data_IF_058124142711
#
_entry.id   IF_058124142711
#
_cell.length_a   1.000
_cell.length_b   1.000
_cell.length_c   1.000
_cell.angle_alpha   90.00
_cell.angle_beta   90.00
_cell.angle_gamma   90.00
#
_symmetry.space_group_name_H-M   'P 1'
#
loop_
_entity.id
_entity.type
_entity.pdbx_description
1 polymer ?
#
# COMPACT_ATOMS: atom_id res chain seq x y z
N UNK A 1 -14.24 -14.74 -2.62
CA UNK A 1 -14.66 -15.26 -1.23
C UNK A 1 -14.50 -16.52 -1.41
N UNK A 2 -13.89 -17.18 0.30
CA UNK A 2 -13.72 -18.74 -0.12
C UNK A 2 -14.89 -19.26 1.31
N UNK A 3 -15.15 -20.46 0.88
CA UNK A 3 -16.36 -20.98 2.02
C UNK A 3 -15.69 -21.49 3.28
N UNK A 4 -16.25 -20.95 4.32
CA UNK A 4 -15.86 -21.38 5.48
C UNK A 4 -16.12 -22.75 5.65
N UNK A 5 -15.02 -23.66 6.35
CA UNK A 5 -15.44 -25.33 6.69
C UNK A 5 -14.33 -25.57 7.94
N UNK A 6 -14.89 -25.58 9.24
CA UNK A 6 -16.69 -25.48 9.46
C UNK A 6 -16.82 -23.91 9.19
N UNK A 7 -18.25 -23.73 9.10
CA UNK A 7 -18.91 -22.42 9.15
C UNK A 7 -18.40 -21.92 10.67
N UNK A 8 -17.98 -20.08 10.98
CA UNK A 8 -17.92 -19.85 11.95
C UNK A 8 -19.21 -18.76 12.60
N UNK A 9 -20.04 -19.59 13.42
CA UNK A 9 -21.76 -18.64 13.72
C UNK A 9 -22.09 -18.77 12.49
N UNK A 10 -22.67 -17.37 12.36
CA UNK A 10 -23.61 -16.73 11.03
C UNK A 10 -22.48 -17.24 9.64
N UNK A 11 -21.10 -16.79 9.82
CA UNK A 11 -20.40 -16.63 8.80
C UNK A 11 -20.69 -18.08 8.17
N UNK A 12 -20.71 -17.51 6.47
CA UNK A 12 -20.54 -19.36 5.80
C UNK A 12 -18.98 -18.69 5.06
N UNK A 13 -18.88 -17.33 4.69
CA UNK A 13 -17.43 -17.22 3.78
C UNK A 13 -16.25 -16.42 4.13
N UNK A 14 -15.21 -16.15 4.16
CA UNK A 14 -14.39 -15.12 4.51
C UNK A 14 -14.58 -14.06 4.57
N UNK A 15 -15.51 -13.26 3.30
CA UNK A 15 -16.17 -12.15 3.19
C UNK A 15 -17.04 -11.68 4.20
N UNK A 16 -18.01 -12.74 4.95
CA UNK A 16 -18.27 -12.61 5.70
C UNK A 16 -17.69 -12.08 7.63
N UNK A 17 -16.54 -12.60 7.58
CA UNK A 17 -15.91 -12.53 8.97
C UNK A 17 -14.99 -10.80 8.31
N UNK A 18 -14.51 -10.48 7.31
CA UNK A 18 -14.31 -9.41 6.69
C UNK A 18 -15.78 -8.19 6.92
N UNK A 19 -16.86 -8.48 6.77
CA UNK A 19 -17.94 -7.46 7.10
C UNK A 19 -18.23 -7.60 8.86
N UNK A 20 -18.34 -8.39 9.05
CA UNK A 20 -18.07 -8.96 10.79
C UNK A 20 -17.43 -7.73 11.34
N UNK A 21 -16.19 -8.37 11.02
CA UNK A 21 -14.61 -7.21 11.74
C UNK A 21 -14.76 -5.35 11.52
N UNK A 22 -15.41 -5.51 9.91
CA UNK A 22 -15.55 -4.03 9.97
C UNK A 22 -16.96 -3.52 10.55
N UNK A 23 -18.24 -3.84 11.28
CA UNK A 23 -19.09 -3.56 11.96
C UNK A 23 -18.30 -3.23 12.99
N UNK A 24 -17.91 -4.15 13.34
CA UNK A 24 -16.90 -3.95 14.82
C UNK A 24 -16.76 -2.92 14.95
N UNK A 25 -15.45 -3.21 14.10
CA UNK A 25 -14.38 -1.66 14.17
C UNK A 25 -15.29 -0.35 13.86
N UNK A 26 -16.57 -0.08 13.27
CA UNK A 26 -17.22 0.47 13.21
C UNK A 26 -17.79 1.23 14.61
N UNK A 27 -18.76 0.05 15.00
CA UNK A 27 -19.10 0.32 16.38
C UNK A 27 -18.16 0.68 17.14
N UNK A 28 -17.05 0.13 17.45
CA UNK A 28 -15.93 0.63 18.80
C UNK A 28 -15.29 1.92 17.90
N UNK A 29 -15.17 2.88 16.66
CA UNK A 29 -14.63 4.03 16.16
C UNK A 29 -16.12 5.15 16.45
N UNK A 30 -17.18 5.00 16.79
CA UNK A 30 -17.77 5.49 17.49
C UNK A 30 -18.95 5.72 16.28
N UNK A 31 -19.16 4.93 15.25
CA UNK A 31 -20.29 4.85 14.43
C UNK A 31 -20.07 5.92 13.42
N UNK A 32 -19.12 6.32 12.72
CA UNK A 32 -19.06 7.45 11.64
C UNK A 32 -20.00 6.93 10.53
N UNK A 33 -19.93 7.93 9.89
CA UNK A 33 -21.32 8.06 8.24
C UNK A 33 -20.25 7.50 7.40
N UNK A 34 -19.14 7.81 7.50
CA UNK A 34 -18.31 8.26 6.63
C UNK A 34 -16.90 7.34 6.79
N UNK A 35 -15.81 6.62 6.03
CA UNK A 35 -14.82 6.53 6.22
C UNK A 35 -14.15 6.70 5.21
N UNK A 36 -12.11 6.59 5.62
CA UNK A 36 -11.27 7.07 4.36
C UNK A 36 -10.66 5.35 4.81
N UNK A 37 -10.17 4.47 3.94
CA UNK A 37 -9.44 3.39 4.03
C UNK A 37 -8.40 3.01 3.44
N UNK A 38 -7.34 3.24 4.74
CA UNK A 38 -5.92 2.84 4.25
C UNK A 38 -5.38 1.62 4.32
N UNK A 39 -5.38 1.22 3.35
CA UNK A 39 -5.02 -0.25 2.70
C UNK A 39 -3.59 -0.35 2.41
N UNK A 40 -3.14 -1.65 2.63
CA UNK A 40 -1.52 -2.00 2.16
C UNK A 40 -1.31 -2.25 0.69
N UNK A 41 -0.51 -1.66 -0.13
CA UNK A 41 0.05 -1.55 -1.53
C UNK A 41 0.18 -3.09 -2.04
N UNK A 42 0.09 -4.42 -1.13
CA UNK A 42 -0.18 -5.85 -1.69
C UNK A 42 -1.36 -6.20 -1.86
N UNK A 43 -2.66 -5.01 -1.67
CA UNK A 43 -3.83 -5.36 -2.18
C UNK A 43 -3.89 -5.17 -3.95
N UNK A 44 -4.23 -6.03 -4.73
CA UNK A 44 -4.66 -6.58 -6.24
C UNK A 44 -6.00 -5.78 -6.37
N UNK A 45 -6.23 -5.20 -7.28
CA UNK A 45 -7.79 -4.44 -8.08
C UNK A 45 -8.93 -4.96 -7.45
N UNK A 46 -8.89 -6.79 -7.80
CA UNK A 46 -10.08 -7.51 -7.19
C UNK A 46 -10.17 -7.47 -5.68
N UNK A 47 -9.04 -8.00 -5.40
CA UNK A 47 -8.98 -7.80 -3.69
C UNK A 47 -9.56 -5.97 -3.41
N UNK A 48 -9.11 -5.25 -3.97
CA UNK A 48 -9.48 -3.97 -3.49
C UNK A 48 -11.42 -3.77 -3.95
N UNK A 49 -11.35 -4.19 -5.26
CA UNK A 49 -13.15 -4.12 -5.57
C UNK A 49 -14.21 -5.21 -4.56
N UNK A 50 -13.93 -6.27 -4.66
CA UNK A 50 -14.20 -6.93 -3.05
C UNK A 50 -13.89 -6.30 -1.79
N UNK A 51 -13.12 -5.73 -1.39
CA UNK A 51 -13.25 -5.15 -0.15
C UNK A 51 -14.10 -4.04 -0.30
N UNK A 52 -14.74 -3.45 -1.08
CA UNK A 52 -15.78 -2.03 -1.79
C UNK A 52 -16.91 -2.63 -1.92
N UNK A 53 -17.02 -3.56 -2.31
CA UNK A 53 -18.32 -4.54 -2.74
C UNK A 53 -18.74 -4.80 -0.98
N UNK A 54 -17.59 -5.38 -0.03
CA UNK A 54 -18.38 -5.80 1.58
C UNK A 54 -18.66 -4.19 1.73
N UNK A 55 -17.64 -3.30 2.01
CA UNK A 55 -18.15 -2.07 2.91
C UNK A 55 -19.54 -1.41 2.24
N UNK A 56 -20.16 -1.45 0.61
CA UNK A 56 -21.32 -1.35 0.42
C UNK A 56 -22.07 -2.02 1.21
N UNK A 57 -22.18 -2.55 1.80
CA UNK A 57 -23.06 -3.67 3.22
C UNK A 57 -22.73 -3.38 4.23
N UNK A 58 -22.16 -2.25 4.73
CA UNK A 58 -21.90 -1.86 5.86
C UNK A 58 -22.82 -0.11 5.84
N UNK A 59 -22.94 0.05 7.28
CA UNK A 59 -23.77 1.42 7.83
C UNK A 59 -22.92 2.62 7.49
N UNK A 60 -21.92 2.60 6.44
CA UNK A 60 -21.37 3.43 6.57
C UNK A 60 -20.49 3.53 5.43
N UNK A 61 -19.80 4.94 4.43
CA UNK A 61 -19.32 4.75 3.16
C UNK A 61 -17.93 4.99 3.12
N UNK A 62 -17.36 4.56 2.63
CA UNK A 62 -16.25 5.00 2.10
C UNK A 62 -16.16 6.07 1.22
N UNK A 63 -15.68 6.78 1.40
CA UNK A 63 -15.30 8.61 0.75
C UNK A 63 -13.26 8.39 0.40
N UNK A 64 -13.26 7.55 0.87
CA UNK A 64 -11.59 7.75 0.75
C UNK A 64 -10.80 6.44 0.35
N UNK A 65 -9.46 6.14 -0.47
CA UNK A 65 -9.39 4.85 -0.40
C UNK A 65 -7.74 5.38 -0.75
N UNK A 66 -6.44 4.89 -0.21
CA UNK A 66 -5.49 5.92 -0.07
C UNK A 66 -4.31 4.05 0.13
N UNK A 67 -3.35 4.11 -0.10
CA UNK A 67 -2.07 2.98 -0.29
C UNK A 67 -1.30 3.86 1.57
N UNK A 68 -1.48 2.90 2.37
CA UNK A 68 -1.37 3.05 3.79
C UNK A 68 0.51 3.61 4.16
N UNK A 69 1.23 2.88 3.26
CA UNK A 69 2.65 3.11 3.49
C UNK A 69 2.84 4.86 2.66
N UNK A 70 1.69 5.14 1.66
CA UNK A 70 2.13 6.44 0.92
C UNK A 70 1.47 7.29 1.98
N UNK A 71 0.55 6.89 3.26
CA UNK A 71 -0.11 8.15 3.64
C UNK A 71 1.15 8.51 4.92
N UNK A 72 1.66 7.19 5.73
CA UNK A 72 2.61 7.23 6.31
C UNK A 72 3.64 8.08 5.99
N UNK A 73 4.58 7.78 4.92
CA UNK A 73 5.49 7.98 4.15
C UNK A 73 5.21 9.91 4.12
N UNK A 74 4.15 10.37 3.31
CA UNK A 74 3.53 11.86 3.58
C UNK A 74 3.78 12.67 4.94
N UNK A 75 4.39 12.00 5.90
CA UNK A 75 4.38 12.51 7.32
C UNK A 75 6.38 13.07 7.31
N UNK A 76 7.15 11.86 6.29
CA UNK A 76 7.98 12.53 6.21
C UNK A 76 8.77 13.79 4.97
N UNK A 77 9.10 14.64 5.64
CA UNK A 77 9.62 15.33 4.25
C UNK A 77 11.00 15.60 4.15
N UNK A 78 12.10 14.72 3.72
CA UNK A 78 13.10 14.44 3.64
C UNK A 78 13.89 13.31 3.14
N UNK A 79 13.50 12.09 2.97
CA UNK A 79 13.99 11.01 2.50
C UNK A 79 13.97 11.20 1.00
N UNK A 80 14.84 10.74 0.13
CA UNK A 80 14.40 10.25 -1.29
C UNK A 80 14.20 9.02 -1.38
N UNK A 81 14.47 7.83 -0.51
CA UNK A 81 13.79 6.88 -0.79
C UNK A 81 13.63 6.35 0.99
N UNK A 82 12.21 5.96 1.13
CA UNK A 82 11.45 5.69 2.50
C UNK A 82 11.33 4.22 2.05
N UNK A 83 11.14 3.49 3.31
CA UNK A 83 10.79 2.23 3.61
C UNK A 83 9.91 1.92 4.74
N UNK A 84 8.87 1.11 4.36
CA UNK A 84 7.88 0.75 5.39
C UNK A 84 8.15 -0.65 5.28
N UNK A 85 8.24 -1.21 6.68
CA UNK A 85 7.87 -2.79 7.60
C UNK A 85 6.64 -2.89 7.91
N UNK A 86 6.01 -3.12 7.43
CA UNK A 86 4.24 -3.81 8.07
C UNK A 86 4.55 -5.41 8.30
N UNK A 87 3.91 -5.79 9.21
CA UNK A 87 3.10 -6.79 9.42
C UNK A 87 1.70 -7.26 9.13
N UNK A 88 1.47 -8.14 8.26
CA UNK A 88 0.27 -8.47 7.76
C UNK A 88 -0.58 -9.63 8.44
N UNK A 89 -1.18 -10.29 8.26
CA UNK A 89 -1.88 -11.89 8.95
C UNK A 89 -0.85 -12.99 8.64
N UNK A 90 -0.56 -12.95 7.29
CA UNK A 90 0.06 -14.05 6.97
C UNK A 90 1.72 -13.87 6.40
N UNK A 91 1.91 -12.70 6.10
CA UNK A 91 3.15 -12.34 5.81
C UNK A 91 3.51 -10.53 6.14
N UNK A 92 5.29 -10.48 6.52
CA UNK A 92 5.08 -8.98 6.22
C UNK A 92 5.74 -8.61 5.48
N UNK A 93 5.50 -6.88 4.68
CA UNK A 93 5.69 -6.25 3.90
C UNK A 93 6.59 -5.33 4.11
N UNK A 94 7.64 -5.42 2.93
CA UNK A 94 8.36 -4.11 3.18
C UNK A 94 8.15 -3.49 1.49
N UNK A 95 7.62 -1.93 1.77
CA UNK A 95 7.28 -1.01 0.69
C UNK A 95 8.54 -0.07 0.43
N UNK A 96 8.47 0.24 -0.37
CA UNK A 96 9.92 0.97 -0.90
C UNK A 96 8.84 2.28 -1.99
N UNK A 97 9.20 3.07 -0.63
CA UNK A 97 8.26 4.72 -1.37
C UNK A 97 10.02 6.02 -1.74
N UNK A 98 9.43 6.37 -2.82
CA UNK A 98 10.53 7.36 -3.47
C UNK A 98 9.65 8.62 -3.24
N UNK A 99 10.43 9.90 -3.35
CA UNK A 99 10.20 10.99 -3.21
C UNK A 99 10.26 11.80 -4.68
N UNK A 100 9.27 12.23 -5.32
CA UNK A 100 9.57 12.78 -6.61
C UNK A 100 8.46 14.32 -7.01
N UNK A 101 9.22 15.34 -7.15
CA UNK A 101 8.28 16.81 -7.26
C UNK A 101 7.61 17.15 -5.81
N UNK A 102 7.96 16.91 -4.76
CA UNK A 102 7.33 17.17 -3.88
C UNK A 102 6.27 16.34 -3.29
N UNK A 103 6.76 15.05 -3.85
CA UNK A 103 5.49 13.89 -3.37
C UNK A 103 5.85 12.64 -3.16
N UNK A 104 5.12 12.22 -2.05
CA UNK A 104 5.73 10.91 -2.05
C UNK A 104 4.93 9.61 -2.72
N UNK A 105 5.96 8.90 -3.48
CA UNK A 105 4.82 7.85 -4.64
C UNK A 105 5.19 6.20 -4.30
N UNK A 106 4.36 5.36 -4.04
CA UNK A 106 4.80 3.74 -4.07
C UNK A 106 5.84 3.51 -5.36
N UNK A 107 6.83 3.46 -5.01
CA UNK A 107 7.90 2.80 -5.83
C UNK A 107 7.71 0.73 -6.04
N UNK A 108 7.60 0.00 -4.91
CA UNK A 108 7.73 -1.13 -5.28
C UNK A 108 7.05 -1.65 -3.75
N UNK A 109 6.19 -2.86 -3.71
CA UNK A 109 5.51 -3.51 -2.78
C UNK A 109 6.54 -5.19 -2.63
N UNK A 110 6.86 -5.19 -1.54
CA UNK A 110 7.69 -6.63 -1.26
C UNK A 110 7.42 -7.61 -0.35
N UNK A 111 6.49 -8.50 -0.51
CA UNK A 111 6.25 -9.59 0.80
C UNK A 111 6.85 -10.37 1.07
N UNK A 112 7.01 -10.66 2.45
CA UNK A 112 7.63 -11.94 3.21
C UNK A 112 7.11 -12.73 3.34
N UNK A 113 7.06 -13.70 2.84
CA UNK A 113 5.95 -15.19 3.41
C UNK A 113 6.50 -15.73 4.44
N UNK A 114 5.72 -15.98 5.37
CA UNK A 114 6.32 -16.75 6.71
C UNK A 114 6.58 -16.06 7.56
N UNK A 115 6.24 -14.35 7.30
CA UNK A 115 6.72 -13.78 8.46
C UNK A 115 5.58 -12.90 8.87
N UNK A 116 4.56 -13.16 8.59
CA UNK A 116 3.07 -12.50 9.25
C UNK A 116 2.79 -13.09 10.74
N UNK A 117 1.75 -12.23 11.03
CA UNK A 117 1.45 -12.50 12.81
C UNK A 117 1.00 -13.85 12.95
N UNK A 118 0.50 -14.68 12.28
CA UNK A 118 -0.09 -15.92 12.84
C UNK A 118 1.25 -17.00 13.07
N UNK A 119 2.10 -16.73 12.40
CA UNK A 119 3.60 -17.40 12.34
C UNK A 119 4.06 -16.55 13.84
N UNK A 120 4.14 -15.83 13.40
CA UNK A 120 5.06 -14.88 14.84
C UNK A 120 4.52 -14.99 16.25
N UNK A 121 2.95 -15.11 16.33
CA UNK A 121 2.27 -15.26 17.38
C UNK A 121 2.20 -16.76 18.07
N UNK A 122 2.33 -17.94 17.01
CA UNK A 122 2.09 -19.31 17.20
C UNK A 122 3.96 -20.01 17.88
N UNK A 123 4.57 -18.76 17.55
CA UNK A 123 6.10 -19.19 18.08
C UNK A 123 6.43 -18.39 19.01
N UNK A 124 5.91 -17.53 19.38
CA UNK A 124 5.71 -16.70 20.65
C UNK A 124 5.18 -17.51 21.46
N UNK A 125 4.04 -17.83 21.55
CA UNK A 125 3.05 -18.82 22.37
C UNK A 125 3.67 -19.83 22.92
N UNK A 126 4.64 -20.60 21.90
CA UNK A 126 5.15 -22.02 21.67
C UNK A 126 6.35 -21.65 22.96
N UNK A 127 7.41 -20.87 23.21
CA UNK A 127 8.34 -20.34 23.64
C UNK A 127 7.99 -20.60 24.81
N UNK A 128 6.92 -18.98 24.85
CA UNK A 128 6.54 -19.08 26.02
C UNK A 128 5.49 -20.20 27.09
N UNK A 129 5.02 -20.98 26.69
CA UNK A 129 4.47 -22.22 27.46
C UNK A 129 5.49 -23.08 27.31
N UNK A 130 6.89 -23.47 26.51
CA UNK A 130 7.50 -24.50 26.88
C UNK A 130 8.42 -23.46 28.69
N UNK A 131 8.30 -22.36 28.44
CA UNK A 131 8.88 -21.65 30.08
C UNK A 131 7.67 -22.13 31.32
N UNK A 132 6.76 -22.17 30.93
CA UNK A 132 5.77 -22.53 31.72
C UNK A 132 5.65 -24.23 32.19
N UNK A 133 6.11 -24.60 31.00
CA UNK A 133 6.32 -26.16 31.17
C UNK A 133 7.51 -26.10 32.29
N UNK A 134 8.52 -25.86 32.11
CA UNK A 134 9.71 -26.02 32.33
C UNK A 134 10.39 -25.51 34.06
N UNK A 135 8.65 -24.15 34.30
CA UNK A 135 8.82 -23.47 35.21
C UNK A 135 7.86 -24.28 36.28
N UNK A 136 7.11 -24.75 35.83
CA UNK A 136 5.43 -25.25 36.63
C UNK A 136 5.45 -25.97 36.83
N UNK A 137 5.77 -27.01 35.77
CA UNK A 137 5.09 -28.61 35.20
C UNK A 137 3.51 -27.93 34.46
N UNK A 138 2.93 -26.43 34.17
CA UNK A 138 1.91 -26.25 33.66
C UNK A 138 1.77 -26.26 32.40
N UNK A 139 1.06 -26.47 31.18
CA UNK A 139 1.23 -26.41 30.19
C UNK A 139 -0.63 -25.63 29.80
N UNK A 140 -0.23 -23.89 29.51
CA UNK A 140 -1.35 -23.36 29.12
C UNK A 140 -1.87 -23.48 27.85
N UNK A 141 -1.50 -24.94 27.07
CA UNK A 141 -2.23 -24.34 25.74
C UNK A 141 -2.60 -25.78 26.11
N UNK A 142 -3.29 -26.27 26.84
CA UNK A 142 -3.99 -27.56 27.02
C UNK A 142 -5.41 -27.27 27.17
N UNK A 143 -5.99 -25.95 27.35
CA UNK A 143 -7.01 -25.73 27.56
C UNK A 143 -7.46 -24.09 26.71
N UNK A 144 -8.49 -24.04 25.51
CA UNK A 144 -8.54 -23.13 25.08
C UNK A 144 -8.33 -21.88 25.39
N UNK A 145 -9.14 -21.77 26.80
CA UNK A 145 -9.32 -20.44 28.05
C UNK A 145 -8.19 -20.13 28.10
N UNK A 146 -6.84 -21.22 28.83
CA UNK A 146 -5.81 -20.61 29.08
C UNK A 146 -4.64 -20.35 27.60
N UNK A 147 -4.82 -21.16 26.89
CA UNK A 147 -4.00 -20.27 25.66
C UNK A 147 -4.65 -19.33 25.41
N UNK A 148 -6.17 -18.80 25.16
CA UNK A 148 -6.25 -17.46 24.89
C UNK A 148 -5.68 -16.54 25.59
N UNK A 149 -6.23 -17.04 27.03
CA UNK A 149 -4.76 -16.19 28.17
C UNK A 149 -3.52 -15.51 27.92
N UNK A 150 -3.10 -16.36 27.50
CA UNK A 150 -1.87 -16.67 26.98
C UNK A 150 -1.53 -15.18 25.36
N UNK A 151 -2.67 -16.17 24.76
CA UNK A 151 -2.27 -14.52 23.43
C UNK A 151 -2.73 -13.37 24.28
N UNK A 152 -3.66 -13.15 24.37
CA UNK A 152 -4.47 -11.82 25.29
C UNK A 152 -2.93 -10.76 26.03
N UNK A 153 -2.18 -11.67 26.95
CA UNK A 153 -1.20 -11.38 27.90
C UNK A 153 0.38 -10.95 27.31
N UNK A 154 0.02 -11.30 25.66
CA UNK A 154 1.65 -11.18 25.01
C UNK A 154 1.69 -10.00 24.48
N UNK A 155 1.12 -9.12 24.01
CA UNK A 155 1.46 -7.66 23.88
C UNK A 155 1.57 -6.90 25.12
N UNK A 156 1.79 -7.36 26.25
CA UNK A 156 1.89 -6.57 27.33
C UNK A 156 3.23 -6.97 27.79
N UNK A 157 3.35 -8.38 27.56
CA UNK A 157 4.91 -8.78 28.10
C UNK A 157 5.84 -8.25 26.88
N UNK A 158 5.55 -8.14 25.67
CA UNK A 158 6.58 -7.71 24.99
C UNK A 158 6.91 -5.80 25.23
N UNK A 159 5.57 -5.65 25.39
CA UNK A 159 6.13 -3.84 25.80
C UNK A 159 6.76 -4.07 26.91
N UNK A 160 6.96 -4.84 27.96
CA UNK A 160 8.20 -5.26 29.49
C UNK A 160 9.49 -5.52 28.34
N UNK A 161 8.87 -6.39 28.25
CA UNK A 161 10.46 -6.85 27.82
C UNK A 161 11.20 -5.53 26.49
N UNK A 162 10.67 -5.05 26.47
CA UNK A 162 11.42 -3.87 25.07
C UNK A 162 12.28 -2.43 26.17
N UNK A 163 11.44 -2.82 27.43
CA UNK A 163 12.19 -1.88 28.46
C UNK A 163 12.97 -3.10 29.28
N UNK A 164 12.89 -4.17 29.71
CA UNK A 164 13.74 -4.29 30.73
C UNK A 164 14.20 -5.97 30.06
N UNK A 165 14.85 -6.54 30.57
CA UNK A 165 15.54 -8.25 29.50
C UNK A 165 14.70 -8.88 30.35
N UNK A 166 14.01 -9.17 31.55
CA UNK A 166 13.19 -10.31 31.60
C UNK A 166 11.41 -9.61 31.78
N UNK A 167 10.41 -10.31 32.44
CA UNK A 167 9.41 -10.15 32.81
C UNK A 167 8.18 -11.54 33.39
N UNK A 168 7.45 -11.40 34.17
CA UNK A 168 6.85 -12.72 34.26
C UNK A 168 5.24 -12.26 33.54
N UNK A 169 5.19 -13.77 33.41
CA UNK A 169 3.78 -13.55 33.06
C UNK A 169 2.99 -15.06 34.33
N UNK A 170 1.83 -14.38 34.31
CA UNK A 170 0.57 -15.27 35.08
C UNK A 170 -0.74 -15.92 34.20
N UNK A 171 -0.94 -17.17 33.87
CA UNK A 171 -1.81 -17.57 33.61
C UNK A 171 -2.34 -18.78 34.55
N UNK A 172 -4.03 -18.39 34.91
CA UNK A 172 -4.31 -19.18 35.47
C UNK A 172 -3.81 -19.70 37.31
N UNK A 173 -3.07 -18.61 37.42
CA UNK A 173 -2.57 -18.77 38.66
C UNK A 173 -0.87 -19.43 39.06
N UNK A 174 -0.60 -19.66 37.70
CA UNK A 174 1.10 -20.10 37.46
C UNK A 174 1.47 -18.98 36.97
N UNK A 175 2.89 -19.17 37.92
CA UNK A 175 3.78 -17.81 36.77
C UNK A 175 5.03 -18.23 36.32
N UNK A 176 5.46 -17.84 35.11
CA UNK A 176 6.88 -18.27 34.61
C UNK A 176 7.48 -16.99 34.14
N UNK A 177 8.66 -16.68 34.34
CA UNK A 177 9.66 -15.72 34.39
C UNK A 177 9.88 -15.64 32.70
N UNK A 178 9.86 -15.21 32.02
CA UNK A 178 10.41 -14.90 30.49
C UNK A 178 11.33 -13.91 30.35
N UNK A 179 12.67 -14.21 29.54
CA UNK A 179 13.54 -13.56 29.42
C UNK A 179 13.54 -12.96 27.29
N UNK A 180 14.24 -11.58 27.68
CA UNK A 180 14.33 -11.23 25.69
C UNK A 180 14.71 -12.20 25.45
N UNK A 181 15.92 -12.54 25.51
CA UNK A 181 16.78 -13.56 24.71
C UNK A 181 16.14 -14.85 24.31
N UNK A 182 15.29 -15.63 25.30
CA UNK A 182 14.16 -16.56 25.15
C UNK A 182 13.27 -16.56 23.72
N UNK A 183 12.61 -15.35 23.41
CA UNK A 183 12.01 -14.75 22.15
C UNK A 183 12.33 -14.18 21.39
N UNK A 184 13.74 -13.90 21.24
CA UNK A 184 14.22 -13.75 19.52
C UNK A 184 14.31 -14.72 18.89
N UNK A 185 14.21 -15.96 19.12
CA UNK A 185 14.15 -16.67 17.84
C UNK A 185 12.56 -16.79 17.42
N UNK A 186 11.28 -16.47 17.68
CA UNK A 186 10.12 -15.89 16.99
C UNK A 186 10.09 -14.96 16.23
N UNK A 187 11.25 -14.12 16.12
CA UNK A 187 11.08 -12.95 14.74
C UNK A 187 12.59 -13.50 14.17
N UNK A 188 13.34 -14.30 14.14
CA UNK A 188 14.56 -14.58 13.15
C UNK A 188 14.38 -14.41 12.16
N UNK A 189 13.05 -15.22 11.48
CA UNK A 189 13.18 -15.62 9.71
C UNK A 189 12.56 -13.65 9.20
N UNK A 190 11.77 -13.24 9.91
CA UNK A 190 11.68 -11.86 9.46
C UNK A 190 13.09 -10.59 9.87
N UNK A 191 13.90 -10.92 10.78
CA UNK A 191 15.05 -10.42 11.09
C UNK A 191 15.86 -10.78 10.11
N UNK A 192 15.47 -11.70 9.10
CA UNK A 192 17.12 -12.28 8.36
C UNK A 192 16.25 -11.91 6.89
N UNK A 193 14.98 -12.25 6.89
CA UNK A 193 14.31 -11.83 5.07
C UNK A 193 13.87 -10.18 4.75
N UNK A 194 13.96 -9.16 6.03
CA UNK A 194 13.76 -7.92 5.69
C UNK A 194 15.06 -6.85 5.60
N UNK A 195 16.60 -7.72 5.51
CA UNK A 195 17.69 -6.84 5.09
C UNK A 195 17.73 -7.41 3.67
N UNK A 196 17.25 -8.46 3.31
CA UNK A 196 17.61 -8.76 1.90
C UNK A 196 16.01 -8.09 1.24
N UNK A 197 15.18 -7.81 1.29
CA UNK A 197 14.04 -6.95 0.97
C UNK A 197 14.63 -5.55 0.65
N UNK A 198 14.86 -5.08 2.25
CA UNK A 198 15.42 -3.59 2.18
C UNK A 198 16.58 -2.99 1.01
N UNK A 199 17.76 -4.33 1.20
CA UNK A 199 19.08 -4.15 0.00
C UNK A 199 19.66 -2.81 1.05
N UNK A 200 20.78 -2.64 0.16
CA UNK A 200 21.85 -1.63 0.80
C UNK A 200 20.89 -0.49 0.96
N UNK A 201 20.88 0.18 2.42
CA UNK A 201 20.72 1.13 2.34
C UNK A 201 21.39 2.52 2.57
N UNK A 202 21.15 3.68 1.77
CA UNK A 202 21.98 4.73 1.87
C UNK A 202 21.72 5.51 3.13
N UNK A 203 22.79 6.73 2.94
CA UNK A 203 23.12 7.59 4.72
C UNK A 203 21.81 8.25 4.53
N UNK A 204 21.15 8.88 3.50
CA UNK A 204 19.44 9.27 3.53
C UNK A 204 18.42 8.78 3.20
N UNK A 205 18.59 7.54 3.53
CA UNK A 205 16.93 6.19 3.50
C UNK A 205 16.94 6.72 4.81
N UNK A 206 15.39 6.44 4.74
CA UNK A 206 14.73 6.15 6.72
C UNK A 206 13.97 4.56 6.16
N UNK A 207 13.73 3.96 7.16
CA UNK A 207 13.08 2.78 7.70
C UNK A 207 12.16 3.00 8.70
N UNK A 208 10.40 3.08 8.45
CA UNK A 208 9.62 3.09 9.25
C UNK A 208 8.98 1.87 9.40
N UNK A 209 8.69 1.08 10.78
CA UNK A 209 8.42 0.10 11.18
C UNK A 209 6.82 -0.02 11.43
N UNK A 210 6.28 -0.69 11.82
CA UNK A 210 4.77 -0.68 12.57
C UNK A 210 5.17 -1.14 13.84
N UNK A 211 4.15 0.00 14.72
CA UNK A 211 4.09 -0.35 16.10
C UNK A 211 3.88 -1.71 16.28
N UNK A 212 3.22 -2.68 15.86
CA UNK A 212 3.29 -4.49 15.90
C UNK A 212 4.98 -4.84 15.57
N UNK A 213 5.48 -4.69 14.52
CA UNK A 213 7.05 -5.31 14.63
C UNK A 213 7.62 -4.88 15.33
N UNK A 214 7.82 -3.51 15.80
CA UNK A 214 8.45 -2.44 16.89
C UNK A 214 8.50 -3.75 17.97
N UNK A 215 7.53 -4.50 18.47
CA UNK A 215 7.34 -5.00 19.43
C UNK A 215 8.45 -6.35 19.29
N UNK A 216 8.70 -6.50 18.50
CA UNK A 216 9.60 -7.89 18.21
C UNK A 216 10.47 -8.08 18.72
N UNK A 217 11.28 -8.43 19.76
CA UNK A 217 12.36 -8.69 20.67
C UNK A 217 13.46 -8.84 19.70
N UNK A 218 14.58 -8.08 19.66
CA UNK A 218 15.81 -8.20 18.54
C UNK A 218 15.69 -7.09 17.23
N UNK A 219 14.22 -7.09 16.78
CA UNK A 219 14.41 -6.44 15.21
C UNK A 219 15.07 -4.51 15.43
N UNK A 220 14.83 -4.06 16.50
CA UNK A 220 15.76 -3.30 16.77
C UNK A 220 17.50 -3.13 15.98
N UNK A 221 17.77 -3.93 17.36
CA UNK A 221 19.24 -4.17 17.33
C UNK A 221 19.48 -4.90 15.51
N UNK A 222 18.98 -5.55 15.27
CA UNK A 222 19.73 -5.86 13.31
C UNK A 222 18.86 -4.93 12.63
N UNK A 223 18.01 -4.04 12.82
CA UNK A 223 17.43 -3.04 11.98
C UNK A 223 17.46 -1.56 12.63
N UNK A 224 19.07 -1.72 13.05
CA UNK A 224 19.14 -0.18 13.82
C UNK A 224 18.57 1.44 13.82
N UNK A 225 18.27 1.28 12.08
CA UNK A 225 17.41 2.68 11.89
C UNK A 225 16.27 2.53 11.62
N UNK A 226 15.61 1.72 12.20
CA UNK A 226 14.29 1.18 12.23
C UNK A 226 13.43 2.38 13.21
N UNK A 227 12.67 3.15 12.19
CA UNK A 227 12.25 4.07 13.76
C UNK A 227 10.46 3.75 13.40
N UNK A 228 10.06 3.25 14.82
CA UNK A 228 8.88 2.64 15.22
C UNK A 228 8.08 3.65 14.99
N UNK A 229 6.57 3.70 14.19
CA UNK A 229 5.73 4.22 14.09
C UNK A 229 4.69 4.62 15.41
N UNK A 230 4.30 5.36 15.34
CA UNK A 230 3.19 6.22 16.59
C UNK A 230 1.64 4.96 15.95
N UNK A 231 0.80 4.67 17.41
CA UNK A 231 -0.23 4.26 16.66
C UNK A 231 -0.94 4.76 15.88
N UNK A 232 -1.06 6.30 16.06
CA UNK A 232 -2.30 7.04 15.76
C UNK A 232 -1.44 7.53 14.28
N UNK A 233 -0.32 7.12 13.96
CA UNK A 233 0.88 7.55 12.64
C UNK A 233 -0.03 7.96 11.20
N UNK A 234 -1.54 6.68 11.17
CA UNK A 234 -1.71 6.38 9.95
C UNK A 234 -3.26 7.40 10.27
N UNK A 235 -3.71 7.52 11.29
CA UNK A 235 -4.88 9.11 11.78
C UNK A 235 -4.32 9.97 11.21
N UNK A 236 -3.10 10.55 11.91
CA UNK A 236 -2.16 11.87 11.08
C UNK A 236 -1.73 11.94 10.06
N UNK A 237 -1.65 10.92 9.62
CA UNK A 237 -1.41 10.87 7.96
C UNK A 237 -2.59 11.58 7.37
N UNK A 238 -3.70 10.58 7.60
CA UNK A 238 -4.57 10.97 7.04
C UNK A 238 -5.47 12.45 7.27
N UNK A 239 -5.48 12.74 8.20
CA UNK A 239 -6.12 14.27 8.51
C UNK A 239 -5.45 15.28 8.45
N UNK A 240 -4.27 15.15 7.70
CA UNK A 240 -3.18 15.91 6.77
C UNK A 240 -3.56 16.25 5.16
N UNK A 241 -3.97 14.82 4.57
CA UNK A 241 -4.83 14.97 3.43
C UNK A 241 -6.06 14.94 3.33
N UNK A 242 -6.85 15.31 4.16
CA UNK A 242 -8.51 14.83 4.37
C UNK A 242 -9.06 16.16 2.83
N UNK A 243 -8.61 17.20 2.63
CA UNK A 243 -8.87 17.94 1.36
C UNK A 243 -8.69 16.82 -0.33
N UNK A 244 -7.77 16.00 0.10
CA UNK A 244 -7.28 15.17 -0.96
C UNK A 244 -7.89 13.90 -0.94
N UNK A 245 -8.01 13.48 -0.31
CA UNK A 245 -8.44 11.80 0.12
C UNK A 245 -9.98 11.55 -0.51
N UNK A 246 -11.05 12.89 0.08
CA UNK A 246 -12.34 12.67 0.15
C UNK A 246 -12.57 13.05 -1.01
N UNK A 247 -13.20 11.71 -1.86
CA UNK A 247 -14.08 12.17 -2.75
C UNK A 247 -15.63 11.38 -3.30
N UNK A 248 -16.49 12.16 -2.69
CA UNK A 248 -17.90 12.15 -2.49
C UNK A 248 -18.64 12.17 -3.79
N UNK A 249 -18.17 12.51 -4.71
CA UNK A 249 -18.52 12.40 -5.83
C UNK A 249 -18.47 12.12 -7.22
N UNK A 250 -17.45 11.08 -7.04
CA UNK A 250 -16.04 10.54 -7.54
C UNK A 250 -16.60 9.18 -7.37
N UNK A 251 -16.02 8.33 -8.40
CA UNK A 251 -16.00 7.01 -8.14
C UNK A 251 -14.83 7.32 -7.51
N UNK A 252 -14.53 6.62 -5.70
CA UNK A 252 -13.59 6.13 -5.23
C UNK A 252 -11.89 5.53 -6.00
N UNK A 253 -10.76 6.78 -6.18
CA UNK A 253 -9.31 6.39 -6.84
C UNK A 253 -8.79 5.51 -5.48
N UNK A 254 -7.87 4.80 -5.98
CA UNK A 254 -7.08 4.55 -5.06
C UNK A 254 -6.01 5.48 -5.27
N UNK A 255 -5.53 6.12 -4.39
CA UNK A 255 -4.26 6.84 -3.83
C UNK A 255 -3.06 6.40 -3.80
N UNK A 256 -2.16 6.44 -4.57
CA UNK A 256 -0.61 5.72 -4.63
C UNK A 256 0.60 7.23 -4.46
N UNK A 257 0.04 8.24 -4.29
CA UNK A 257 1.03 9.16 -4.39
C UNK A 257 0.35 10.28 -2.80
N UNK A 258 1.01 10.38 -2.56
CA UNK A 258 0.37 12.13 -1.82
C UNK A 258 1.59 13.50 -1.29
N UNK A 259 1.49 14.55 -1.24
CA UNK A 259 2.26 15.50 -0.99
C UNK A 259 2.95 15.23 0.40
N UNK A 260 4.68 15.76 0.17
CA UNK A 260 5.36 15.92 1.55
C UNK A 260 4.53 16.58 2.52
N UNK A 261 4.58 16.59 4.00
CA UNK A 261 3.79 17.68 4.66
C UNK A 261 4.89 19.16 4.15
N UNK A 262 5.98 19.44 4.10
CA UNK A 262 6.67 20.30 3.62
C UNK A 262 6.54 21.26 2.32
N UNK A 263 5.78 20.76 1.77
CA UNK A 263 4.59 21.25 0.73
C UNK A 263 3.52 21.71 1.47
N UNK A 264 2.38 21.26 2.32
CA UNK A 264 1.52 21.48 2.48
C UNK A 264 1.49 22.95 3.54
N UNK A 265 2.62 23.17 4.03
CA UNK A 265 3.02 24.70 5.22
C UNK A 265 3.45 25.67 4.13
N UNK A 266 3.86 25.11 2.92
CA UNK A 266 4.17 26.62 2.18
C UNK A 266 2.69 27.45 1.36
N UNK A 267 2.50 28.35 1.86
CA UNK A 267 1.28 29.45 1.54
C UNK A 267 1.07 29.30 -0.24
N UNK A 268 0.19 29.15 -0.59
CA UNK A 268 0.36 29.40 -2.23
C UNK A 268 0.53 30.42 -2.77
N UNK A 269 1.61 30.53 -3.48
CA UNK A 269 2.59 31.07 -3.67
C UNK A 269 1.66 32.19 -5.19
N UNK A 270 1.10 33.22 -3.95
CA UNK A 270 0.44 34.23 -4.64
C UNK A 270 1.17 34.58 -6.23
N UNK A 271 0.07 34.58 -7.42
CA UNK A 271 0.62 34.92 -8.05
C UNK A 271 1.05 36.29 -8.52
N UNK A 272 2.26 36.63 -8.19
CA UNK A 272 2.82 37.93 -8.67
C UNK A 272 2.85 38.08 -10.30
N UNK A 273 2.36 38.54 -11.19
CA UNK A 273 2.25 38.85 -12.30
C UNK A 273 3.58 38.99 -13.06
N UNK A 274 4.72 38.23 -13.22
CA UNK A 274 5.87 38.11 -13.25
C UNK A 274 6.25 39.58 -14.94
N UNK A 275 7.02 40.36 -14.63
CA UNK A 275 7.29 41.05 -15.92
C UNK A 275 7.83 40.09 -16.77
N UNK A 276 7.13 40.32 -18.53
CA UNK A 276 7.38 39.63 -19.26
C UNK A 276 8.71 39.98 -19.95
N UNK A 277 9.62 38.50 -19.77
CA UNK A 277 11.17 38.23 -20.40
C UNK A 277 10.48 37.78 -22.01
N UNK A 278 11.46 37.89 -22.73
CA UNK A 278 11.19 37.38 -23.89
C UNK A 278 11.46 35.68 -24.10
N UNK A 279 10.71 34.40 -24.48
CA UNK A 279 11.07 32.93 -24.42
C UNK A 279 12.27 33.04 -24.88
N UNK A 280 12.79 31.40 -23.92
CA UNK A 280 14.22 30.94 -25.48
C UNK A 280 13.07 29.64 -25.52
N UNK A 281 13.88 29.30 -27.00
CA UNK A 281 13.55 28.49 -27.21
C UNK A 281 12.92 27.19 -26.87
N UNK A 282 12.27 26.71 -27.24
CA UNK A 282 11.59 25.57 -26.51
C UNK A 282 12.22 24.26 -27.14
N UNK A 283 13.18 23.42 -26.03
CA UNK A 283 13.69 22.64 -26.72
C UNK A 283 12.88 21.81 -26.25
N UNK A 284 12.24 21.00 -27.17
CA UNK A 284 11.52 19.70 -27.00
C UNK A 284 12.24 18.24 -26.92
N UNK A 285 11.87 17.90 -25.47
CA UNK A 285 12.46 16.52 -24.62
C UNK A 285 11.70 15.83 -25.33
N UNK A 286 12.26 15.33 -26.53
CA UNK A 286 11.62 14.00 -27.15
C UNK A 286 10.87 12.67 -26.07
N UNK A 287 10.24 12.97 -25.39
CA UNK A 287 9.57 11.29 -24.95
C UNK A 287 9.78 9.99 -25.43
N UNK A 288 9.91 9.21 -24.97
CA UNK A 288 9.53 7.59 -25.47
C UNK A 288 8.95 8.05 -26.25
N UNK A 289 9.25 7.55 -28.01
CA UNK A 289 8.45 7.44 -28.94
C UNK A 289 7.44 6.29 -28.74
N UNK A 290 6.09 5.95 -29.31
CA UNK A 290 5.59 4.84 -29.38
C UNK A 290 5.78 3.75 -30.77
N UNK A 291 6.08 2.96 -30.71
CA UNK A 291 6.39 1.41 -31.92
C UNK A 291 5.54 0.85 -32.08
N UNK A 292 4.75 0.33 -31.37
CA UNK A 292 3.76 -0.29 -31.58
C UNK A 292 2.16 0.48 -31.16
N UNK A 293 1.27 -0.30 -31.49
CA UNK A 293 -0.23 -0.34 -30.92
C UNK A 293 -0.64 -1.74 -30.64
N UNK A 294 -1.25 -1.82 -29.41
CA UNK A 294 -1.73 -2.60 -28.54
C UNK A 294 -3.56 -2.60 -28.91
N UNK A 295 -3.98 -3.44 -29.46
CA UNK A 295 -5.56 -3.75 -29.89
C UNK A 295 -5.72 -5.32 -28.93
N UNK A 296 -6.37 -5.10 -27.54
CA UNK A 296 -6.73 -6.62 -26.71
C UNK A 296 -5.69 -7.20 -26.59
N UNK A 297 -5.30 -8.26 -27.23
CA UNK A 297 -3.75 -9.19 -26.62
C UNK A 297 -2.75 -8.80 -27.91
N UNK A 298 -3.18 -8.27 -28.81
CA UNK A 298 -2.85 -8.38 -29.96
C UNK A 298 -2.29 -6.87 -30.19
N UNK A 299 -0.14 -6.87 -30.60
CA UNK A 299 0.70 -5.63 -31.29
C UNK A 299 0.85 -5.76 -32.04
N UNK A 300 0.77 -4.33 -33.04
CA UNK A 300 0.46 -4.28 -34.61
C UNK A 300 1.75 -2.98 -34.68
N UNK A 301 3.12 -3.36 -35.13
CA UNK A 301 4.21 -2.28 -35.58
C UNK A 301 3.73 -1.29 -36.12
N UNK A 302 3.78 -0.07 -35.59
CA UNK A 302 3.02 1.61 -36.38
C UNK A 302 4.38 1.50 -37.60
N UNK A 303 3.68 1.64 -38.55
CA UNK A 303 4.57 2.21 -39.81
C UNK A 303 4.88 3.63 -40.13
N UNK A 304 6.07 3.42 -40.61
CA UNK A 304 6.71 5.26 -41.29
C UNK A 304 5.11 6.00 -42.35
N UNK A 305 4.57 4.93 -43.31
CA UNK A 305 3.67 5.09 -43.87
C UNK A 305 2.22 5.74 -43.25
N UNK A 306 2.04 5.19 -42.34
CA UNK A 306 0.68 5.30 -41.36
C UNK A 306 0.38 3.87 -41.29
N UNK A 307 -0.51 3.48 -40.02
CA UNK A 307 -1.48 2.73 -39.83
C UNK A 307 -3.08 2.71 -39.81
N UNK A 308 -3.35 2.32 -40.28
CA UNK A 308 -4.95 2.34 -40.59
C UNK A 308 -5.57 1.65 -39.50
N UNK A 309 -6.79 2.38 -38.67
CA UNK A 309 -7.27 1.96 -38.41
C UNK A 309 -8.94 1.64 -38.15
N UNK A 310 -9.45 1.13 -37.85
CA UNK A 310 -11.19 0.71 -37.99
C UNK A 310 -11.90 2.41 -38.08
N UNK A 311 -13.07 2.40 -39.04
CA UNK A 311 -13.45 3.69 -39.05
C UNK A 311 -13.11 4.81 -39.84
N UNK A 312 -12.22 4.21 -40.55
CA UNK A 312 -11.41 5.04 -41.57
C UNK A 312 -10.34 6.01 -41.22
N UNK A 313 -10.02 5.75 -39.73
CA UNK A 313 -9.07 6.50 -39.28
C UNK A 313 -7.65 5.74 -39.39
N UNK A 314 -6.25 7.04 -39.36
CA UNK A 314 -5.10 6.28 -39.53
C UNK A 314 -4.27 6.89 -38.61
N UNK A 315 -3.14 6.24 -37.86
CA UNK A 315 -2.18 6.98 -37.21
C UNK A 315 -1.14 7.18 -38.00
N UNK A 316 -0.53 8.66 -38.40
CA UNK A 316 0.76 8.27 -39.33
C UNK A 316 2.05 9.25 -38.00
N UNK A 317 2.93 8.75 -38.68
CA UNK A 317 4.07 10.60 -38.15
C UNK A 317 4.44 11.43 -38.51
N UNK A 318 4.13 12.72 -38.51
CA UNK A 318 4.90 13.45 -38.72
C UNK A 318 6.20 14.10 -38.13
N UNK A 319 7.03 15.53 -38.53
CA UNK A 319 7.87 15.92 -37.73
C UNK A 319 7.79 16.24 -36.03
N UNK A 320 6.04 16.27 -35.88
CA UNK A 320 5.93 16.72 -34.05
C UNK A 320 5.75 15.43 -33.30
N UNK A 321 5.99 13.87 -33.92
CA UNK A 321 5.25 12.86 -33.60
C UNK A 321 3.93 12.17 -34.20
N UNK A 322 3.61 11.05 -33.30
CA UNK A 322 1.99 10.83 -33.96
C UNK A 322 1.15 11.47 -33.73
N UNK A 323 0.35 11.07 -34.72
CA UNK A 323 -1.07 12.42 -34.91
C UNK A 323 -2.05 11.12 -35.70
N UNK A 324 -3.01 11.72 -35.30
CA UNK A 324 -4.44 10.92 -36.34
C UNK A 324 -4.52 11.67 -37.00
N UNK A 325 -5.22 10.85 -38.25
CA UNK A 325 -6.01 11.13 -39.52
C UNK A 325 -7.40 10.45 -39.76
N UNK A 326 -7.87 11.08 -40.16
CA UNK A 326 -9.34 10.52 -40.69
C UNK A 326 -10.44 11.57 -40.82
N UNK A 327 -11.37 11.08 -41.79
CA UNK A 327 -12.67 11.63 -41.58
C UNK A 327 -14.15 11.36 -41.19
N UNK A 328 -14.39 11.50 -39.71
CA UNK A 328 -15.32 11.32 -38.78
C UNK A 328 -15.15 11.29 -37.72
N UNK A 329 -16.38 11.39 -36.67
CA UNK A 329 -15.82 11.58 -35.22
C UNK A 329 -14.92 12.15 -34.31
N UNK A 330 -15.50 12.20 -33.41
CA UNK A 330 -14.42 12.72 -32.00
C UNK A 330 -13.57 11.61 -31.60
N UNK A 331 -12.19 11.46 -31.54
CA UNK A 331 -10.93 10.51 -30.80
C UNK A 331 -11.28 11.22 -29.45
N UNK A 332 -11.27 10.29 -28.40
CA UNK A 332 -10.99 10.38 -27.02
C UNK A 332 -10.24 9.83 -26.30
N UNK A 333 -9.33 10.56 -26.29
CA UNK A 333 -7.64 10.03 -25.95
C UNK A 333 -7.55 10.20 -24.19
N UNK A 334 -7.20 9.24 -23.92
CA UNK A 334 -7.01 9.48 -22.12
C UNK A 334 -8.45 10.15 -21.10
N UNK A 335 -9.74 9.71 -22.14
CA UNK A 335 -10.82 10.06 -21.26
C UNK A 335 -11.24 11.91 -22.23
N UNK A 336 -10.30 11.81 -22.86
CA UNK A 336 -10.53 14.18 -23.23
C UNK A 336 -10.65 13.63 -24.90
N UNK A 337 -11.17 14.58 -24.95
CA UNK A 337 -11.70 15.03 -26.71
C UNK A 337 -10.13 15.18 -27.18
N UNK A 338 -9.41 14.74 -28.11
CA UNK A 338 -8.41 14.86 -29.04
C UNK A 338 -8.59 15.67 -30.15
N UNK A 339 -7.81 16.90 -29.83
CA UNK A 339 -7.89 17.72 -31.27
C UNK A 339 -6.75 17.37 -32.61
N UNK A 340 -7.28 17.52 -33.65
CA UNK A 340 -6.76 17.74 -35.03
C UNK A 340 -4.64 17.85 -35.01
N UNK A 341 -4.08 17.51 -34.96
CA UNK A 341 -2.56 18.35 -34.78
C UNK A 341 -1.87 17.99 -33.77
N UNK A 342 -2.56 17.43 -32.81
CA UNK A 342 -1.85 16.62 -31.26
C UNK A 342 -1.14 15.64 -30.87
N UNK A 343 -0.19 15.72 -30.89
CA UNK A 343 1.19 14.44 -30.68
C UNK A 343 0.40 13.51 -29.82
N UNK A 344 0.55 12.65 -30.02
CA UNK A 344 0.54 10.84 -29.33
C UNK A 344 1.56 10.51 -28.73
N UNK A 345 1.79 9.91 -27.80
CA UNK A 345 2.86 9.44 -26.61
C UNK A 345 2.31 8.21 -26.08
N UNK A 346 3.89 7.45 -25.75
CA UNK A 346 3.67 5.95 -25.73
C UNK A 346 3.29 6.09 -24.15
N UNK A 347 1.86 5.05 -23.84
CA UNK A 347 1.07 5.28 -23.54
C UNK A 347 -0.65 5.81 -23.41
N UNK A 348 -0.54 6.31 -23.94
CA UNK A 348 -1.91 7.02 -24.17
C UNK A 348 -3.02 6.24 -24.68
N UNK A 349 -4.19 5.68 -24.29
CA UNK A 349 -4.99 5.04 -24.53
C UNK A 349 -6.42 5.93 -25.25
N UNK A 350 -7.14 5.33 -26.71
CA UNK A 350 -7.64 5.95 -26.82
C UNK A 350 -8.60 4.94 -27.44
N UNK A 351 -10.40 5.05 -27.54
CA UNK A 351 -11.14 4.63 -28.03
C UNK A 351 -12.04 5.05 -29.28
N UNK A 352 -12.58 4.32 -30.26
CA UNK A 352 -13.00 4.53 -31.85
C UNK A 352 -14.38 3.64 -31.48
N UNK A 353 -15.33 4.34 -31.65
CA UNK A 353 -16.70 3.11 -31.47
C UNK A 353 -16.66 2.96 -29.45
N UNK A 354 -17.84 2.04 -29.61
CA UNK A 354 -18.76 1.53 -28.44
C UNK A 354 -17.64 0.51 -27.68
N UNK A 355 -16.99 -0.18 -28.40
CA UNK A 355 -16.38 -1.61 -27.89
C UNK A 355 -14.68 -1.27 -28.38
N UNK A 356 -14.00 -0.61 -29.05
CA UNK A 356 -12.51 -0.69 -29.31
C UNK A 356 -12.07 -0.20 -28.67
N UNK A 357 -10.92 -0.62 -27.70
CA UNK A 357 -10.02 0.18 -26.91
C UNK A 357 -8.49 0.12 -27.63
N UNK A 358 -7.40 1.52 -27.85
CA UNK A 358 -6.49 1.13 -28.41
C UNK A 358 -5.39 1.58 -27.46
N UNK A 359 -3.82 1.20 -27.47
CA UNK A 359 -3.10 1.61 -26.65
C UNK A 359 -1.63 1.92 -26.76
N UNK A 360 -1.14 3.04 -27.53
CA UNK A 360 0.29 2.97 -28.23
C UNK A 360 1.07 2.54 -26.81
N UNK A 361 2.56 1.63 -27.20
CA UNK A 361 3.42 1.26 -26.43
C UNK A 361 4.58 1.14 -27.42
N UNK A 362 5.88 1.63 -26.24
CA UNK A 362 7.03 0.93 -26.77
C UNK A 362 7.95 -0.30 -26.51
N UNK A 363 8.15 -1.01 -27.89
CA UNK A 363 8.73 -2.31 -27.71
C UNK A 363 10.23 -2.02 -27.64
N UNK A 364 10.68 -2.43 -26.50
CA UNK A 364 11.81 -2.43 -26.85
C UNK A 364 12.50 -3.71 -27.95
N UNK A 365 13.71 -3.27 -29.00
CA UNK A 365 13.94 -3.80 -30.04
C UNK A 365 15.27 -4.49 -29.49
#
# INVERSE_FOLDING_TARGET
>A
TEALQPALGPARHTGDLVHAQLQELHREGGQPAEIIMAVSGTMQRDQLALLLGIVQQCPFSAVGLVNRSVALGSLYSAPQRLFHLEIQLHQAVVTELSRRDGRVELQRTLPLPGCGMLQLQEQLVEIVASAFIRQTRFDPRRKAATEQHLYDALPDALRALGRDSETNLEVNGYRARITRGELLAAGQRLIDSAPQALGVLQAGDRLIVDPVAGLLPGLQEHLPRAEVLAADGVRLALDQHLDLLVQREQALSFVTALPCLDQLAAPPASAQPAPATPAPAVTTEVGPQPSHLLRGHTAQALTAAGTALDDGWEIYREAGGLQFRGKGGEVIVNGKPHGAGQPLYAGDIFRMGPDQLFQLIEVAS
#
